data_IF_146419755817
#
_entry.id   IF_146419755817
#
_cell.length_a   1.000
_cell.length_b   1.000
_cell.length_c   1.000
_cell.angle_alpha   90.00
_cell.angle_beta   90.00
_cell.angle_gamma   90.00
#
_symmetry.space_group_name_H-M   'P 1'
#
loop_
_entity.id
_entity.type
_entity.pdbx_description
1 polymer ?
#
# COMPACT_ATOMS: atom_id res chain seq x y z
N UNK A 1 -6.44 3.56 -9.04
CA UNK A 1 -6.90 3.52 -10.60
C UNK A 1 -6.16 3.20 -11.47
N UNK A 2 -5.20 4.17 -11.59
CA UNK A 2 -3.96 4.34 -12.99
C UNK A 2 -3.70 3.03 -12.64
N UNK A 3 -2.93 2.79 -11.71
CA UNK A 3 -2.50 0.95 -11.49
C UNK A 3 -2.94 -0.26 -12.09
N UNK A 4 -4.82 0.18 -11.77
CA UNK A 4 -5.81 -0.86 -12.50
C UNK A 4 -5.85 -0.73 -13.84
N UNK A 5 -5.98 0.34 -14.24
CA UNK A 5 -6.35 0.86 -15.95
C UNK A 5 -5.57 0.85 -16.55
N UNK A 6 -3.87 1.53 -16.13
CA UNK A 6 -3.26 1.71 -17.04
C UNK A 6 -1.86 0.95 -16.71
N UNK A 7 -2.02 0.12 -15.67
CA UNK A 7 -0.75 -0.78 -15.00
C UNK A 7 0.18 0.13 -14.78
N UNK A 8 0.38 1.48 -13.86
CA UNK A 8 1.37 2.26 -13.50
C UNK A 8 0.38 3.62 -13.11
N UNK A 9 0.80 3.66 -11.96
CA UNK A 9 0.86 5.33 -11.05
C UNK A 9 1.04 6.26 -11.68
N UNK A 10 2.40 6.05 -12.75
CA UNK A 10 2.78 7.20 -13.08
C UNK A 10 1.82 8.46 -14.08
N UNK A 11 0.77 7.72 -14.76
CA UNK A 11 -0.40 8.49 -15.56
C UNK A 11 -1.40 9.29 -14.87
N UNK A 12 -0.79 9.24 -12.97
CA UNK A 12 -1.96 9.95 -12.70
C UNK A 12 -1.14 11.44 -12.39
N UNK A 13 -1.97 12.46 -13.01
CA UNK A 13 -1.63 14.06 -12.72
C UNK A 13 -2.08 14.54 -11.27
N UNK A 14 -1.76 14.73 -10.42
CA UNK A 14 -2.01 15.58 -9.10
C UNK A 14 -1.82 17.00 -9.31
N UNK A 15 -2.87 17.69 -9.32
CA UNK A 15 -2.53 19.04 -9.14
C UNK A 15 -3.62 19.26 -7.51
N UNK A 16 -2.86 20.00 -6.48
CA UNK A 16 -3.32 20.72 -5.04
C UNK A 16 -4.31 22.00 -5.44
N UNK A 17 -5.51 22.34 -5.45
CA UNK A 17 -5.87 23.40 -5.34
C UNK A 17 -5.65 24.54 -4.65
N UNK A 18 -5.30 24.65 -3.82
CA UNK A 18 -4.85 25.07 -2.41
C UNK A 18 -3.64 26.05 -3.32
N UNK A 19 -2.91 26.07 -4.23
CA UNK A 19 -1.46 26.80 -4.73
C UNK A 19 -2.36 27.25 -5.84
N UNK A 20 -3.51 27.51 -6.07
CA UNK A 20 -4.49 28.01 -7.08
C UNK A 20 -5.45 29.15 -6.46
N UNK A 21 -5.18 29.52 -5.25
CA UNK A 21 -6.94 30.27 -4.82
C UNK A 21 -6.04 31.74 -4.91
N UNK A 22 -5.64 32.01 -5.66
CA UNK A 22 -5.34 33.62 -6.35
C UNK A 22 -5.66 34.19 -8.15
N UNK A 23 -5.36 35.04 -7.80
CA UNK A 23 -5.98 35.74 -9.14
C UNK A 23 -5.20 35.60 -10.42
N UNK A 24 -4.07 34.48 -10.15
CA UNK A 24 -2.91 34.34 -11.48
C UNK A 24 -2.80 32.77 -11.39
N UNK A 25 -3.68 32.06 -10.79
CA UNK A 25 -3.92 31.11 -11.16
C UNK A 25 -3.76 30.29 -12.50
N UNK A 26 -5.29 31.09 -13.28
CA UNK A 26 -5.17 30.20 -14.03
C UNK A 26 -3.51 30.85 -15.21
N UNK A 27 -2.91 32.13 -14.93
CA UNK A 27 -1.64 32.16 -15.69
C UNK A 27 -0.85 30.74 -15.35
N UNK A 28 -0.97 30.04 -14.07
CA UNK A 28 -0.18 29.33 -13.87
C UNK A 28 -0.59 27.90 -14.33
N UNK A 29 -1.52 27.55 -14.70
CA UNK A 29 -2.30 26.11 -15.24
C UNK A 29 -2.02 26.65 -17.00
N UNK A 30 -2.38 27.32 -17.76
CA UNK A 30 -2.17 27.91 -19.16
C UNK A 30 -1.39 28.30 -19.29
N UNK A 31 -0.40 28.63 -18.73
CA UNK A 31 0.63 29.95 -18.98
C UNK A 31 1.03 31.22 -19.20
N UNK A 32 1.56 32.01 -19.49
CA UNK A 32 1.34 33.32 -19.46
C UNK A 32 2.63 33.40 -20.75
N UNK A 33 2.85 34.73 -20.95
CA UNK A 33 4.02 35.08 -21.71
C UNK A 33 5.51 34.82 -21.48
N UNK A 34 5.83 34.90 -20.27
CA UNK A 34 7.23 34.58 -19.57
C UNK A 34 7.33 32.93 -19.38
N UNK A 35 6.58 32.17 -19.14
CA UNK A 35 6.28 30.47 -19.37
C UNK A 35 4.97 29.89 -20.30
N UNK A 36 5.09 30.25 -21.18
CA UNK A 36 4.11 29.64 -22.21
C UNK A 36 3.95 28.22 -22.01
N UNK A 37 4.54 27.31 -21.30
CA UNK A 37 4.21 26.06 -20.55
C UNK A 37 3.56 26.14 -19.05
N UNK A 38 2.33 26.48 -19.35
CA UNK A 38 1.13 26.11 -18.52
C UNK A 38 1.55 24.41 -17.40
N UNK A 39 1.29 25.00 -16.29
CA UNK A 39 1.47 23.42 -15.26
C UNK A 39 0.32 22.42 -16.39
N UNK A 40 -0.79 22.55 -16.21
CA UNK A 40 -2.07 21.45 -16.84
C UNK A 40 -1.46 21.46 -18.14
N UNK A 41 -1.43 22.68 -19.16
CA UNK A 41 -1.29 22.01 -20.46
C UNK A 41 -0.25 21.70 -20.38
N UNK A 42 0.62 21.87 -20.24
CA UNK A 42 2.38 21.33 -20.21
C UNK A 42 2.04 19.81 -20.13
N UNK A 43 1.70 19.59 -18.46
CA UNK A 43 1.62 18.05 -18.21
C UNK A 43 0.35 16.87 -19.12
N UNK A 44 -0.19 18.16 -19.53
CA UNK A 44 -1.05 17.16 -20.52
C UNK A 44 -1.18 16.84 -22.13
N UNK A 45 -0.31 18.06 -22.56
CA UNK A 45 -0.07 18.09 -23.88
C UNK A 45 0.94 16.65 -24.60
N UNK A 46 1.28 16.30 -23.74
CA UNK A 46 2.44 14.83 -23.89
C UNK A 46 1.63 13.68 -24.04
N UNK A 47 0.54 13.41 -23.21
CA UNK A 47 0.00 12.45 -22.57
C UNK A 47 -1.32 12.06 -23.36
N UNK A 48 -1.36 11.24 -24.02
CA UNK A 48 -2.25 10.46 -24.74
C UNK A 48 -3.68 9.70 -23.60
N UNK A 49 -3.39 9.56 -23.15
CA UNK A 49 -4.21 9.12 -21.76
C UNK A 49 -3.93 9.45 -20.27
N UNK A 50 -4.41 8.89 -18.98
CA UNK A 50 -4.48 9.89 -17.88
C UNK A 50 -5.39 10.05 -17.06
N UNK A 51 -4.89 9.73 -15.85
CA UNK A 51 -6.07 10.32 -14.77
C UNK A 51 -5.74 11.96 -14.06
N UNK A 52 -6.39 12.74 -14.19
CA UNK A 52 -6.09 13.99 -13.67
C UNK A 52 -7.09 14.54 -12.46
N UNK A 53 -6.33 14.42 -11.44
CA UNK A 53 -6.43 14.65 -10.02
C UNK A 53 -6.58 16.14 -9.69
N UNK A 54 -7.39 16.89 -9.13
CA UNK A 54 -7.70 18.10 -8.65
C UNK A 54 -8.50 17.86 -7.27
N UNK A 55 -7.26 17.96 -6.72
CA UNK A 55 -7.46 18.20 -4.89
C UNK A 55 -7.99 19.37 -4.28
N UNK A 56 -8.74 19.06 -3.50
CA UNK A 56 -9.81 19.92 -2.55
C UNK A 56 -10.26 21.42 -3.72
N UNK A 57 -10.95 21.01 -4.93
CA UNK A 57 -11.40 22.17 -5.61
C UNK A 57 -11.95 22.97 -5.00
N UNK A 58 -12.87 22.90 -4.15
CA UNK A 58 -13.49 24.08 -3.72
C UNK A 58 -12.59 25.42 -3.14
N UNK A 59 -11.40 24.95 -2.90
CA UNK A 59 -10.36 26.04 -2.54
C UNK A 59 -9.94 27.12 -3.86
N UNK A 60 -10.02 26.38 -4.63
CA UNK A 60 -9.53 27.08 -6.42
C UNK A 60 -10.20 28.24 -6.62
N UNK A 61 -9.60 29.54 -6.93
CA UNK A 61 -9.83 30.59 -7.14
C UNK A 61 -10.95 30.55 -8.54
N UNK A 62 -12.21 31.30 -8.13
CA UNK A 62 -13.46 31.10 -9.54
C UNK A 62 -12.86 30.92 -10.72
N UNK A 63 -12.11 31.75 -11.44
CA UNK A 63 -11.55 31.66 -12.56
C UNK A 63 -11.50 30.40 -13.10
N UNK A 64 -10.40 29.38 -11.88
CA UNK A 64 -9.82 27.84 -12.40
C UNK A 64 -11.72 27.29 -12.37
N UNK A 65 -12.32 27.63 -11.97
CA UNK A 65 -13.85 26.64 -11.99
C UNK A 65 -13.92 27.05 -13.57
N UNK A 66 -14.61 28.69 -14.02
CA UNK A 66 -14.52 28.77 -15.23
C UNK A 66 -13.89 28.18 -16.70
N UNK A 67 -12.00 27.95 -16.05
CA UNK A 67 -11.36 27.41 -17.13
C UNK A 67 -11.55 25.89 -17.19
N UNK A 68 -12.27 24.93 -16.18
CA UNK A 68 -12.24 23.95 -15.97
C UNK A 68 -13.73 23.53 -16.47
N UNK A 69 -14.69 24.46 -16.51
CA UNK A 69 -15.29 24.13 -17.52
C UNK A 69 -15.52 23.95 -18.75
N UNK A 70 -14.55 24.69 -19.23
CA UNK A 70 -14.73 24.85 -20.65
C UNK A 70 -13.79 23.18 -20.90
N UNK A 71 -13.03 22.58 -19.77
CA UNK A 71 -12.17 21.34 -20.04
C UNK A 71 -13.42 20.80 -20.18
N UNK A 72 -14.10 20.69 -19.47
CA UNK A 72 -15.50 19.86 -18.94
C UNK A 72 -16.04 19.71 -20.20
N UNK A 73 -16.42 20.83 -20.68
CA UNK A 73 -17.04 20.97 -22.10
C UNK A 73 -16.89 20.58 -23.21
N UNK A 74 -15.79 21.28 -23.58
CA UNK A 74 -15.16 20.92 -24.85
C UNK A 74 -14.09 20.01 -25.25
N UNK A 75 -14.20 19.22 -23.95
CA UNK A 75 -12.43 18.38 -23.77
C UNK A 75 -11.61 18.77 -24.12
N UNK A 76 -10.91 20.22 -24.35
CA UNK A 76 -10.08 21.26 -24.44
C UNK A 76 -9.68 22.32 -24.07
N UNK A 77 -8.70 22.81 -24.20
CA UNK A 77 -8.10 23.94 -23.44
C UNK A 77 -6.92 24.13 -24.24
N UNK A 78 -7.10 25.81 -24.08
CA UNK A 78 -6.17 26.60 -25.08
C UNK A 78 -4.93 27.50 -24.46
N UNK A 79 -3.50 27.33 -24.66
CA UNK A 79 -2.82 27.92 -23.85
C UNK A 79 -2.33 29.34 -24.25
N UNK A 80 -1.49 29.71 -23.30
CA UNK A 80 -1.36 31.21 -23.15
C UNK A 80 -1.07 31.55 -24.86
N UNK A 81 -0.15 31.01 -25.92
CA UNK A 81 0.33 30.68 -26.93
C UNK A 81 -0.92 30.20 -27.99
N UNK A 82 -1.81 29.98 -27.86
CA UNK A 82 -3.01 29.30 -28.61
C UNK A 82 -3.36 27.96 -29.07
N UNK A 83 -2.35 27.33 -28.23
CA UNK A 83 -2.11 26.11 -28.60
C UNK A 83 -2.80 25.12 -28.39
N UNK A 84 -3.93 24.41 -28.86
CA UNK A 84 -5.30 23.71 -27.99
C UNK A 84 -4.49 22.20 -27.58
N UNK A 85 -4.52 22.24 -26.33
CA UNK A 85 -4.73 20.67 -25.25
C UNK A 85 -5.76 19.91 -25.46
N UNK A 86 -5.57 18.51 -25.64
CA UNK A 86 -6.71 17.85 -25.56
C UNK A 86 -6.66 16.66 -24.37
N UNK A 87 -7.87 17.13 -23.76
CA UNK A 87 -8.72 16.47 -22.78
C UNK A 87 -9.39 15.22 -22.57
N UNK A 88 -9.71 15.04 -24.05
CA UNK A 88 -10.91 14.28 -24.09
C UNK A 88 -10.59 12.77 -23.45
N UNK A 89 -9.64 11.94 -23.80
CA UNK A 89 -8.80 11.07 -22.98
C UNK A 89 -8.27 10.51 -22.11
N UNK A 90 -8.65 11.87 -20.91
CA UNK A 90 -8.16 11.83 -19.51
C UNK A 90 -9.23 11.64 -18.66
N UNK A 91 -9.67 10.53 -17.53
CA UNK A 91 -10.36 10.69 -16.34
C UNK A 91 -10.26 12.13 -15.13
N UNK A 92 -10.90 12.42 -15.61
CA UNK A 92 -10.82 14.03 -14.51
C UNK A 92 -12.02 13.43 -13.05
N UNK A 93 -11.01 13.68 -11.94
CA UNK A 93 -11.43 13.93 -11.00
C UNK A 93 -11.18 14.47 -9.99
N UNK A 94 -12.54 15.00 -9.24
CA UNK A 94 -12.29 16.24 -8.28
C UNK A 94 -12.44 15.42 -7.00
N UNK A 95 -11.80 16.01 -6.21
CA UNK A 95 -11.86 15.91 -4.60
C UNK A 95 -12.58 17.07 -4.02
N UNK A 96 -13.14 16.83 -3.10
CA UNK A 96 -14.37 18.32 -2.15
C UNK A 96 -14.60 17.62 -0.69
N UNK A 97 -13.59 18.49 0.63
CA UNK A 97 -14.46 18.60 1.75
C UNK A 97 -15.40 18.82 1.90
N UNK A 98 -16.23 19.52 1.04
CA UNK A 98 -17.59 20.00 1.28
C UNK A 98 -18.72 19.15 2.20
N UNK A 99 -19.42 19.88 3.12
CA UNK A 99 -20.05 18.81 3.75
C UNK A 99 -19.77 17.62 4.32
N UNK A 100 -18.72 17.53 4.75
CA UNK A 100 -18.04 16.71 5.95
C UNK A 100 -17.85 16.98 6.94
N UNK A 101 -17.71 18.63 7.40
CA UNK A 101 -18.71 19.24 8.41
C UNK A 101 -19.90 19.16 9.23
N UNK A 102 -21.28 19.22 8.24
CA UNK A 102 -22.12 19.38 8.45
C UNK A 102 -23.00 17.84 8.57
N UNK A 103 -22.37 16.70 8.01
CA UNK A 103 -22.59 15.53 8.69
C UNK A 103 -22.20 14.80 10.30
N UNK A 104 -20.82 15.20 10.31
CA UNK A 104 -20.49 14.81 11.63
C UNK A 104 -21.20 15.66 12.77
N UNK A 105 -21.91 16.79 12.46
CA UNK A 105 -22.80 17.13 13.47
C UNK A 105 -24.12 16.62 13.30
N UNK A 106 -24.82 16.01 12.59
CA UNK A 106 -26.22 15.33 12.04
C UNK A 106 -26.36 14.09 12.67
N UNK A 107 -24.99 13.41 12.51
CA UNK A 107 -25.35 12.19 13.03
C UNK A 107 -25.44 11.60 14.63
N UNK A 108 -26.00 13.22 15.50
CA UNK A 108 -26.07 12.75 16.44
C UNK A 108 -27.32 13.26 16.91
N UNK A 109 -28.17 13.87 16.10
CA UNK A 109 -29.60 14.06 15.58
C UNK A 109 -30.07 13.38 14.83
N UNK A 110 -31.15 12.70 15.02
CA UNK A 110 -31.84 11.55 14.34
C UNK A 110 -33.09 12.22 13.12
N UNK A 111 -32.20 11.39 11.84
CA UNK A 111 -32.82 12.01 10.89
C UNK A 111 -32.70 11.02 9.86
N UNK A 112 -33.88 11.28 9.07
CA UNK A 112 -34.37 9.99 7.93
C UNK A 112 -34.07 10.96 6.14
N UNK A 113 -32.72 11.81 6.50
CA UNK A 113 -32.46 11.92 5.29
C UNK A 113 -31.38 11.38 4.87
N UNK A 114 -31.08 11.30 3.50
CA UNK A 114 -30.12 10.48 3.21
C UNK A 114 -28.63 11.45 2.90
N UNK A 115 -27.58 10.92 3.10
CA UNK A 115 -26.09 11.91 3.33
C UNK A 115 -26.09 12.11 1.68
N UNK A 116 -26.60 11.65 0.84
CA UNK A 116 -26.48 12.08 -0.64
C UNK A 116 -27.15 13.17 -0.97
N UNK A 117 -28.41 13.40 0.00
CA UNK A 117 -28.96 14.88 -0.45
C UNK A 117 -28.73 15.82 0.33
N UNK A 118 -27.84 15.57 1.52
CA UNK A 118 -27.31 16.81 2.31
C UNK A 118 -25.89 16.80 1.22
N UNK A 119 -24.80 16.36 0.98
CA UNK A 119 -23.70 16.04 0.02
C UNK A 119 -24.09 17.35 -0.98
N UNK A 120 -25.61 16.96 -1.89
CA UNK A 120 -25.98 17.51 -3.01
C UNK A 120 -25.83 19.17 -2.81
N UNK A 121 -26.81 19.54 -2.10
CA UNK A 121 -27.13 20.45 -1.29
C UNK A 121 -26.25 21.15 -0.66
N UNK A 122 -24.82 20.90 -0.27
CA UNK A 122 -23.76 21.52 -0.01
C UNK A 122 -23.25 21.96 -0.99
N UNK A 123 -22.89 21.00 -1.77
CA UNK A 123 -22.13 21.20 -3.42
C UNK A 123 -22.89 22.24 -4.13
N UNK A 124 -24.04 22.17 -4.27
CA UNK A 124 -24.97 23.24 -5.01
C UNK A 124 -24.99 24.81 -4.34
N UNK A 125 -24.74 24.54 -2.89
CA UNK A 125 -24.51 25.92 -2.48
C UNK A 125 -23.22 26.93 -2.98
N UNK A 126 -22.25 25.88 -3.05
CA UNK A 126 -20.82 26.36 -2.77
C UNK A 126 -20.48 26.21 -4.49
N UNK A 127 -21.13 25.62 -5.78
CA UNK A 127 -20.47 25.71 -6.60
C UNK A 127 -21.66 25.47 -7.59
N UNK A 128 -21.50 26.70 -9.34
CA UNK A 128 -22.39 27.11 -9.78
C UNK A 128 -23.31 25.87 -10.44
N UNK A 129 -24.92 25.80 -10.38
CA UNK A 129 -25.29 24.92 -11.43
C UNK A 129 -24.10 24.52 -12.86
N UNK A 130 -24.44 25.53 -13.98
CA UNK A 130 -23.37 24.92 -14.66
C UNK A 130 -22.30 24.36 -14.53
N UNK A 131 -21.21 24.51 -13.50
CA UNK A 131 -20.38 23.12 -13.29
C UNK A 131 -20.72 21.95 -12.62
N UNK A 132 -21.79 21.48 -11.64
CA UNK A 132 -22.19 20.60 -11.05
C UNK A 132 -22.94 19.82 -12.46
N UNK A 133 -23.57 20.11 -13.47
CA UNK A 133 -24.33 19.90 -14.20
C UNK A 133 -23.18 19.13 -15.33
N UNK A 134 -21.70 19.40 -15.34
CA UNK A 134 -20.98 19.26 -16.23
C UNK A 134 -19.86 18.37 -15.76
N UNK A 135 -20.57 17.39 -14.19
CA UNK A 135 -20.21 16.47 -13.90
C UNK A 135 -21.26 15.24 -13.97
N UNK A 136 -20.01 14.20 -14.76
CA UNK A 136 -20.81 12.62 -15.15
C UNK A 136 -21.53 11.90 -13.60
N UNK A 137 -20.85 12.02 -13.11
CA UNK A 137 -20.88 11.49 -11.43
C UNK A 137 -20.55 11.87 -10.12
N UNK A 138 -21.04 12.19 -9.33
CA UNK A 138 -20.64 12.77 -7.83
C UNK A 138 -20.56 11.17 -7.45
N UNK A 139 -19.79 10.96 -6.58
CA UNK A 139 -19.63 10.06 -5.62
C UNK A 139 -19.77 10.54 -3.66
N UNK A 140 -19.91 10.04 -3.51
CA UNK A 140 -20.13 10.60 -1.65
C UNK A 140 -19.01 9.34 -0.99
N UNK A 141 -18.28 9.57 -0.39
CA UNK A 141 -17.62 8.78 0.99
C UNK A 141 -18.25 8.58 1.91
N UNK A 142 -18.29 7.73 2.85
CA UNK A 142 -18.90 7.10 3.85
C UNK A 142 -17.54 7.35 4.51
N UNK A 143 -18.18 7.82 6.19
CA UNK A 143 -17.26 7.96 7.34
C UNK A 143 -16.62 6.39 7.50
N UNK A 144 -15.31 6.43 7.95
CA UNK A 144 -14.61 5.00 8.01
C UNK A 144 -14.90 4.93 9.45
N UNK A 145 -15.96 3.21 9.75
CA UNK A 145 -16.09 2.84 10.77
C UNK A 145 -15.20 2.04 11.06
N UNK A 146 -14.99 1.32 12.45
CA UNK A 146 -14.43 0.78 12.87
C UNK A 146 -13.72 -0.83 12.20
N UNK A 147 -14.37 -1.48 11.71
CA UNK A 147 -14.60 -2.68 11.42
C UNK A 147 -13.87 -2.34 9.88
N UNK A 148 -13.46 -1.32 9.71
CA UNK A 148 -12.77 -0.95 8.02
C UNK A 148 -11.27 -0.77 8.56
N UNK A 149 -11.03 0.35 9.90
CA UNK A 149 -9.87 0.68 9.93
C UNK A 149 -8.73 -0.30 10.33
N UNK A 150 -9.41 -1.81 10.94
CA UNK A 150 -8.13 -2.94 11.04
C UNK A 150 -7.69 -3.37 9.70
N UNK A 151 -8.73 -3.37 8.62
CA UNK A 151 -8.54 -3.62 7.25
C UNK A 151 -7.48 -2.92 6.59
N UNK A 152 -7.56 -1.27 7.03
CA UNK A 152 -6.49 -0.33 6.62
C UNK A 152 -5.05 -0.31 7.28
N UNK A 153 -5.45 -0.88 8.28
CA UNK A 153 -3.97 -1.09 9.02
C UNK A 153 -3.19 -2.17 8.18
N UNK A 154 -3.90 -3.34 8.31
CA UNK A 154 -3.26 -4.44 7.57
C UNK A 154 -2.47 -3.98 6.38
N UNK A 155 -3.61 -3.45 5.16
CA UNK A 155 -2.80 -2.62 4.34
C UNK A 155 -1.61 -1.58 3.98
N UNK A 156 -1.55 -0.95 5.23
CA UNK A 156 -0.29 -0.11 5.42
C UNK A 156 0.81 -0.37 6.23
N UNK A 157 0.51 -2.06 6.86
CA UNK A 157 1.62 -2.57 6.99
C UNK A 157 2.02 -3.38 6.10
N UNK A 158 1.36 -3.80 5.35
CA UNK A 158 2.06 -4.18 4.20
C UNK A 158 2.81 -3.10 3.26
N UNK A 159 2.22 -1.99 3.03
CA UNK A 159 2.98 -1.08 2.13
C UNK A 159 3.82 -0.83 3.08
N UNK A 160 4.34 -0.08 4.43
CA UNK A 160 5.31 -0.20 4.52
C UNK A 160 6.51 -1.44 4.96
N UNK A 161 6.07 -2.74 4.59
CA UNK A 161 7.38 -4.01 4.54
C UNK A 161 7.81 -3.86 2.90
N UNK A 162 6.93 -3.34 1.91
CA UNK A 162 7.41 -3.16 0.59
C UNK A 162 8.71 -2.13 0.40
N UNK A 163 9.06 -1.51 1.74
CA UNK A 163 10.32 -0.29 1.66
C UNK A 163 11.78 -0.65 1.40
N UNK A 164 12.47 -0.71 0.61
CA UNK A 164 13.81 -1.19 0.33
C UNK A 164 14.01 -1.46 1.88
N UNK A 165 14.40 -0.91 2.77
CA UNK A 165 14.90 -0.98 4.03
C UNK A 165 14.55 -2.52 4.77
N UNK A 166 13.06 -2.67 4.41
CA UNK A 166 12.94 -4.53 4.89
C UNK A 166 13.33 -5.25 4.32
N UNK A 167 13.18 -4.99 2.31
CA UNK A 167 12.84 -6.28 1.31
C UNK A 167 14.27 -6.58 1.64
N UNK A 168 15.50 -5.27 1.80
CA UNK A 168 17.17 -6.09 1.54
C UNK A 168 17.77 -6.48 2.78
N UNK A 169 17.10 -6.76 3.58
CA UNK A 169 17.45 -7.22 4.72
C UNK A 169 16.79 -8.67 5.15
N UNK A 170 15.57 -9.38 4.47
CA UNK A 170 14.97 -10.57 4.71
C UNK A 170 14.36 -10.38 5.76
N UNK A 171 13.75 -9.06 6.62
CA UNK A 171 13.27 -8.98 7.52
C UNK A 171 11.52 -9.48 7.29
N UNK A 172 11.22 -10.59 8.40
CA UNK A 172 9.42 -10.74 8.56
C UNK A 172 9.74 -10.44 9.48
N UNK A 173 8.80 -9.47 9.29
CA UNK A 173 7.61 -8.80 10.43
C UNK A 173 6.41 -9.08 10.55
N UNK A 174 6.20 -9.10 12.14
CA UNK A 174 5.64 -10.32 12.85
C UNK A 174 4.75 -9.35 13.93
N UNK A 175 3.09 -9.16 13.53
CA UNK A 175 2.62 -8.37 14.42
C UNK A 175 1.73 -9.19 15.11
N UNK A 176 1.01 -9.45 15.87
CA UNK A 176 -0.01 -9.88 16.83
C UNK A 176 -1.37 -9.48 16.37
N UNK A 177 -2.50 -10.25 16.03
CA UNK A 177 -3.67 -9.45 16.25
C UNK A 177 -4.28 -8.50 17.22
N UNK A 178 -4.00 -8.66 18.33
CA UNK A 178 -4.16 -8.06 19.66
C UNK A 178 -3.18 -6.36 19.35
N UNK A 179 -2.12 -6.36 19.13
CA UNK A 179 -1.29 -5.42 18.75
C UNK A 179 -1.47 -4.70 17.30
N UNK A 180 -2.35 -5.45 16.13
CA UNK A 180 -2.64 -4.36 15.26
C UNK A 180 -4.08 -3.92 15.37
N UNK A 181 -4.78 -4.69 16.64
CA UNK A 181 -6.40 -4.37 16.74
C UNK A 181 -6.08 -2.81 17.91
N UNK A 182 -4.76 -3.06 18.76
CA UNK A 182 -4.08 -1.66 19.61
C UNK A 182 -3.60 -0.58 18.42
N UNK A 183 -3.41 -0.89 17.87
CA UNK A 183 -2.82 0.14 16.38
C UNK A 183 -4.35 0.88 16.12
N UNK A 184 -4.98 -0.04 15.57
CA UNK A 184 -6.41 0.40 14.92
C UNK A 184 -7.53 1.40 15.81
N UNK A 185 -6.97 0.99 17.24
CA UNK A 185 -7.79 1.98 17.65
C UNK A 185 -7.46 3.32 18.18
N UNK A 186 -5.69 2.86 18.38
CA UNK A 186 -5.09 4.60 18.71
C UNK A 186 -4.83 5.14 17.64
N UNK A 187 -4.97 4.68 16.44
CA UNK A 187 -5.02 5.85 14.72
C UNK A 187 -6.49 5.72 14.92
N UNK A 188 -7.45 5.63 15.40
CA UNK A 188 -8.65 5.88 15.04
C UNK A 188 -9.28 7.41 15.31
N UNK A 189 -9.03 8.29 14.25
CA UNK A 189 -9.77 9.37 14.52
C UNK A 189 -11.13 9.57 13.29
N UNK A 190 -12.25 9.60 13.95
CA UNK A 190 -13.25 10.22 12.98
C UNK A 190 -12.98 10.98 12.01
N UNK A 191 -12.54 12.39 12.75
CA UNK A 191 -12.30 13.85 11.73
C UNK A 191 -11.11 13.50 10.66
N UNK A 192 -9.66 12.47 11.18
CA UNK A 192 -8.70 12.70 10.51
C UNK A 192 -8.82 11.72 9.47
N UNK A 193 -9.72 10.60 9.55
CA UNK A 193 -10.27 9.25 8.74
C UNK A 193 -8.89 8.53 8.61
N UNK A 194 -8.41 7.68 7.64
CA UNK A 194 -7.12 6.34 7.32
C UNK A 194 -5.61 7.35 7.92
N UNK A 195 -5.79 8.87 7.61
CA UNK A 195 -4.61 9.77 7.70
C UNK A 195 -3.72 9.57 8.91
N UNK A 196 -4.84 9.26 10.37
CA UNK A 196 -4.25 9.54 11.49
C UNK A 196 -3.65 7.97 11.94
N UNK A 197 -4.43 7.03 11.27
CA UNK A 197 -4.25 5.62 11.25
C UNK A 197 -2.32 5.44 10.51
N UNK A 198 -2.49 6.08 8.83
CA UNK A 198 -1.41 5.87 8.30
C UNK A 198 -0.19 6.51 9.10
N UNK A 199 -0.12 7.59 9.80
CA UNK A 199 0.71 8.50 10.67
C UNK A 199 1.14 7.72 11.70
N UNK A 200 0.44 7.00 12.60
CA UNK A 200 0.67 6.24 13.67
C UNK A 200 1.72 5.63 13.52
N UNK A 201 0.60 4.90 12.56
CA UNK A 201 1.60 3.35 11.99
C UNK A 201 3.52 3.51 11.06
N UNK A 202 3.06 4.38 10.85
CA UNK A 202 4.37 5.13 9.92
C UNK A 202 5.31 5.44 10.82
N UNK A 203 5.04 6.16 12.18
CA UNK A 203 5.71 6.66 13.51
C UNK A 203 6.52 5.57 13.90
N UNK A 204 5.18 4.99 14.52
CA UNK A 204 5.87 3.71 15.53
C UNK A 204 6.63 3.06 14.92
N UNK A 205 6.14 1.58 13.86
CA UNK A 205 6.89 1.03 13.12
C UNK A 205 7.90 1.20 12.70
N UNK A 206 7.64 2.57 12.13
CA UNK A 206 9.20 3.05 11.32
C UNK A 206 10.26 3.23 11.97
N UNK A 207 9.98 3.73 13.25
CA UNK A 207 11.11 4.07 14.18
C UNK A 207 11.57 3.22 14.97
N UNK A 208 10.37 1.98 15.85
CA UNK A 208 10.56 0.32 16.30
C UNK A 208 11.89 0.09 15.23
N UNK A 209 11.34 -0.14 14.11
CA UNK A 209 12.00 -0.89 12.84
C UNK A 209 13.16 -0.04 12.79
N UNK A 210 13.69 0.89 12.61
CA UNK A 210 14.78 1.39 12.48
C UNK A 210 15.66 1.80 13.07
N UNK A 211 15.41 1.96 14.28
CA UNK A 211 16.20 1.80 15.84
C UNK A 211 16.97 0.26 16.15
N UNK A 212 15.51 -0.58 15.65
CA UNK A 212 16.33 -1.92 15.62
C UNK A 212 17.17 -2.78 14.55
N UNK A 213 16.70 -1.80 13.54
CA UNK A 213 17.60 -2.41 12.47
C UNK A 213 19.23 -1.48 12.35
N UNK A 214 18.90 -0.84 13.12
CA UNK A 214 20.24 0.45 12.74
C UNK A 214 21.70 -0.70 14.12
N UNK A 215 20.97 -1.25 14.90
CA UNK A 215 21.45 -1.88 16.14
C UNK A 215 21.90 -3.12 15.18
N UNK A 216 21.11 -4.08 14.39
CA UNK A 216 21.90 -5.27 13.60
C UNK A 216 22.92 -4.85 13.00
N UNK A 217 24.48 -5.67 12.82
CA UNK A 217 25.02 -5.89 12.21
C UNK A 217 25.37 -6.21 11.28
N UNK A 218 24.37 -7.33 11.16
CA UNK A 218 24.30 -9.10 10.49
C UNK A 218 23.20 -8.37 9.50
N UNK A 219 23.75 -8.93 8.01
CA UNK A 219 22.60 -9.24 6.49
C UNK A 219 22.35 -10.76 7.44
N UNK A 220 21.84 -11.31 8.21
CA UNK A 220 21.73 -12.39 8.40
C UNK A 220 19.62 -12.20 8.88
N UNK A 221 18.82 -13.29 8.37
CA UNK A 221 17.33 -12.56 8.25
C UNK A 221 17.30 -12.76 9.83
N UNK A 222 15.70 -11.80 9.72
CA UNK A 222 15.20 -11.73 11.44
C UNK A 222 13.93 -12.01 11.07
N UNK A 223 13.74 -12.56 12.73
CA UNK A 223 12.25 -12.33 12.52
C UNK A 223 12.12 -10.88 13.34
N UNK A 224 11.52 -10.03 13.15
CA UNK A 224 10.60 -9.10 13.95
C UNK A 224 9.49 -9.30 14.41
N UNK A 225 9.05 -9.34 15.67
CA UNK A 225 8.24 -9.55 16.26
C UNK A 225 7.63 -8.50 17.04
N UNK A 226 6.99 -7.32 16.49
CA UNK A 226 6.31 -6.64 17.51
C UNK A 226 4.83 -6.54 18.26
N UNK A 227 4.98 -6.77 19.98
CA UNK A 227 3.84 -7.08 20.62
C UNK A 227 3.79 -5.50 21.04
N UNK A 228 2.45 -5.47 21.55
CA UNK A 228 2.07 -4.43 22.37
C UNK A 228 1.88 -5.25 24.38
N UNK A 229 2.93 -4.41 24.77
CA UNK A 229 2.90 -4.66 26.64
C UNK A 229 1.52 -3.93 26.94
N UNK A 230 0.79 -4.22 27.69
CA UNK A 230 -0.47 -3.71 27.84
C UNK A 230 0.14 -3.21 29.49
N UNK A 231 0.85 -3.76 30.18
CA UNK A 231 1.57 -3.21 31.53
C UNK A 231 2.24 -2.18 30.98
N UNK A 232 2.77 -1.69 30.18
CA UNK A 232 4.07 -0.39 29.92
C UNK A 232 2.80 0.13 28.75
N UNK A 233 2.18 0.18 28.45
CA UNK A 233 1.11 0.49 26.99
C UNK A 233 1.92 1.08 26.23
N UNK A 234 2.90 0.14 25.80
CA UNK A 234 3.92 0.87 24.65
C UNK A 234 4.02 -0.56 23.77
N UNK A 235 4.40 -0.18 22.46
CA UNK A 235 4.93 -1.76 21.65
C UNK A 235 6.09 -1.72 22.14
N UNK A 236 6.45 -3.15 21.89
CA UNK A 236 8.16 -3.83 22.42
C UNK A 236 8.21 -4.95 21.26
N UNK A 237 9.50 -4.03 20.71
CA UNK A 237 10.26 -4.86 19.46
C UNK A 237 11.27 -6.04 20.55
N UNK A 238 10.69 -7.71 19.64
CA UNK A 238 11.70 -8.38 19.76
C UNK A 238 11.81 -9.14 18.60
N UNK A 239 13.54 -8.65 18.50
CA UNK A 239 14.71 -9.54 17.15
C UNK A 239 14.61 -11.14 17.74
N UNK A 240 14.22 -11.75 16.60
CA UNK A 240 14.99 -13.03 16.84
C UNK A 240 15.83 -13.42 15.77
N UNK A 241 16.57 -13.61 16.16
CA UNK A 241 18.11 -13.94 14.91
C UNK A 241 17.79 -15.06 14.70
N UNK A 242 17.61 -15.61 13.29
CA UNK A 242 17.62 -16.89 12.72
C UNK A 242 18.48 -17.17 12.72
N UNK A 243 18.98 -18.29 13.49
CA UNK A 243 20.72 -18.27 13.42
C UNK A 243 20.10 -20.15 12.82
N UNK A 244 20.71 -20.43 11.47
CA UNK A 244 20.44 -21.54 10.89
C UNK A 244 20.81 -22.78 11.42
N UNK A 245 21.08 -23.16 12.67
CA UNK A 245 22.24 -24.23 13.33
C UNK A 245 22.01 -25.29 12.41
N UNK A 246 22.93 -26.01 11.94
CA UNK A 246 23.83 -27.13 11.42
C UNK A 246 23.16 -27.97 12.78
N UNK A 247 22.41 -28.74 12.89
CA UNK A 247 22.44 -29.49 14.22
C UNK A 247 23.53 -30.50 14.03
N UNK A 248 24.17 -30.05 15.18
CA UNK A 248 25.52 -30.80 16.09
C UNK A 248 24.90 -31.80 16.73
N UNK A 249 23.65 -32.95 16.77
CA UNK A 249 24.18 -33.98 17.92
C UNK A 249 24.32 -35.02 16.94
N UNK A 250 25.34 -35.39 17.80
CA UNK A 250 26.24 -36.52 17.24
C UNK A 250 25.02 -37.67 17.11
N UNK A 251 24.05 -37.72 17.13
CA UNK A 251 23.12 -39.16 16.86
C UNK A 251 22.51 -38.74 15.76
N UNK A 252 22.42 -37.40 15.18
CA UNK A 252 21.49 -36.45 13.80
C UNK A 252 22.45 -35.96 13.36
N UNK A 253 23.52 -36.13 13.20
CA UNK A 253 24.68 -35.55 12.31
C UNK A 253 24.97 -36.28 11.44
N UNK A 254 25.18 -36.62 10.35
CA UNK A 254 26.03 -36.91 9.24
C UNK A 254 27.44 -35.98 8.91
N UNK A 255 28.38 -35.37 9.44
CA UNK A 255 29.27 -34.06 8.12
C UNK A 255 29.84 -35.21 7.11
N UNK A 256 29.29 -35.90 6.07
CA UNK A 256 29.24 -35.73 5.13
C UNK A 256 28.71 -34.87 4.25
N UNK A 257 29.66 -33.84 3.50
CA UNK A 257 29.78 -33.41 2.33
C UNK A 257 29.79 -34.63 1.26
N UNK A 258 28.54 -34.90 1.23
CA UNK A 258 28.01 -35.90 0.40
C UNK A 258 29.13 -36.30 -0.89
N UNK A 259 29.88 -37.22 -1.13
CA UNK A 259 31.05 -37.05 -2.27
C UNK A 259 29.74 -36.61 -3.23
N UNK A 260 30.59 -35.91 -4.41
CA UNK A 260 30.36 -35.27 -5.73
C UNK A 260 29.25 -35.46 -6.12
N UNK A 261 28.73 -37.03 -6.06
CA UNK A 261 27.70 -37.77 -6.87
C UNK A 261 26.02 -37.17 -6.49
N UNK A 262 26.20 -37.39 -5.12
CA UNK A 262 25.13 -36.67 -3.44
C UNK A 262 24.82 -36.03 -3.85
N UNK A 263 25.85 -34.54 -3.97
CA UNK A 263 24.79 -33.18 -3.83
C UNK A 263 23.01 -33.12 -4.33
N UNK A 264 23.94 -33.57 -5.78
CA UNK A 264 22.70 -33.00 -6.90
C UNK A 264 20.89 -33.52 -6.50
N UNK A 265 21.11 -34.75 -5.87
CA UNK A 265 19.78 -35.30 -5.10
C UNK A 265 19.45 -34.97 -3.69
N UNK A 266 20.33 -34.64 -3.25
CA UNK A 266 20.03 -33.84 -2.00
C UNK A 266 18.94 -31.84 -2.35
N UNK A 267 19.91 -31.72 -2.85
CA UNK A 267 19.51 -30.27 -3.32
C UNK A 267 18.35 -30.34 -4.26
N UNK A 268 17.86 -32.01 -5.03
CA UNK A 268 16.42 -31.81 -5.69
C UNK A 268 15.79 -32.23 -4.60
N UNK A 269 16.14 -33.22 -3.99
CA UNK A 269 14.92 -32.81 -2.68
C UNK A 269 14.48 -31.97 -1.88
N UNK A 270 15.53 -30.77 -1.77
CA UNK A 270 15.20 -29.55 -0.99
C UNK A 270 14.87 -28.58 -1.84
N UNK A 271 14.82 -28.34 -2.99
CA UNK A 271 14.22 -28.14 -4.16
C UNK A 271 13.01 -28.16 -4.00
N UNK A 272 12.81 -29.78 -4.21
CA UNK A 272 11.29 -30.21 -4.26
C UNK A 272 10.26 -29.73 -3.07
N UNK A 273 11.27 -29.95 -1.71
CA UNK A 273 10.52 -29.84 -0.63
C UNK A 273 10.19 -28.44 -0.40
N UNK A 274 10.83 -27.24 -0.74
CA UNK A 274 10.38 -26.10 -0.74
C UNK A 274 9.63 -25.57 -1.95
N UNK A 275 9.65 -26.15 -3.33
CA UNK A 275 8.39 -25.86 -3.74
C UNK A 275 7.05 -26.89 -3.84
N UNK A 276 7.33 -27.62 -2.85
CA UNK A 276 6.20 -28.42 -2.65
C UNK A 276 5.55 -27.07 -1.05
N UNK A 277 6.79 -26.99 -0.56
CA UNK A 277 6.00 -25.66 0.48
C UNK A 277 5.41 -24.35 0.04
N UNK A 278 6.29 -24.02 -0.91
CA UNK A 278 5.36 -23.03 -1.97
C UNK A 278 4.23 -23.41 -2.82
N UNK A 279 4.20 -24.61 -3.18
CA UNK A 279 2.26 -25.19 -3.89
C UNK A 279 1.71 -25.24 -2.86
N UNK A 280 1.87 -25.60 -1.55
CA UNK A 280 0.98 -25.45 -0.20
C UNK A 280 0.89 -24.22 0.30
N UNK A 281 1.67 -23.43 0.24
CA UNK A 281 1.55 -21.71 0.22
C UNK A 281 0.36 -21.19 -0.75
N UNK A 282 0.60 -21.40 -1.86
CA UNK A 282 -0.05 -21.27 -3.11
C UNK A 282 -1.63 -21.18 -3.32
N UNK A 283 -1.49 -22.83 -2.50
CA UNK A 283 -3.37 -23.78 -2.75
C UNK A 283 -3.75 -22.51 -1.29
N UNK A 284 -2.93 -22.55 -0.09
CA UNK A 284 -3.62 -21.71 0.59
C UNK A 284 -4.13 -20.20 0.66
N UNK A 285 -3.16 -19.79 -0.70
CA UNK A 285 -3.98 -18.02 -1.03
C UNK A 285 -4.80 -18.29 -2.13
N UNK A 286 -5.17 -19.22 -3.30
CA UNK A 286 -5.93 -19.34 -4.57
C UNK A 286 -7.70 -19.79 -3.73
N UNK A 287 -7.46 -20.14 -2.68
CA UNK A 287 -8.97 -20.42 -1.74
C UNK A 287 -9.76 -18.92 -1.74
N UNK A 288 -10.22 -18.95 -2.64
CA UNK A 288 -11.30 -17.47 -2.76
C UNK A 288 -11.86 -17.36 -1.23
N UNK A 289 -11.85 -15.98 -0.73
CA UNK A 289 -11.87 -15.37 0.71
C UNK A 289 -11.42 -16.42 2.08
N UNK A 290 -10.09 -16.60 2.27
CA UNK A 290 -9.90 -16.65 3.62
C UNK A 290 -9.80 -15.21 4.63
N UNK A 291 -10.90 -15.34 5.22
CA UNK A 291 -11.30 -14.64 5.93
C UNK A 291 -9.63 -14.95 7.23
N UNK A 292 -8.75 -13.68 7.66
CA UNK A 292 -7.46 -14.07 8.08
C UNK A 292 -7.67 -14.78 9.54
N UNK A 293 -8.82 -14.57 9.93
CA UNK A 293 -9.47 -14.84 11.39
C UNK A 293 -9.47 -16.14 11.53
N UNK A 294 -9.71 -17.49 10.28
CA UNK A 294 -9.33 -19.10 9.94
C UNK A 294 -7.87 -19.64 10.31
N UNK A 295 -7.02 -18.82 9.80
CA UNK A 295 -5.53 -19.23 10.27
C UNK A 295 -5.18 -18.39 11.53
N UNK A 296 -5.66 -17.29 12.32
CA UNK A 296 -5.51 -16.53 13.21
C UNK A 296 -5.83 -17.48 14.17
N UNK A 297 -6.90 -18.45 14.27
CA UNK A 297 -7.30 -19.39 15.46
C UNK A 297 -6.42 -20.38 15.79
N UNK A 298 -5.04 -20.51 15.39
CA UNK A 298 -4.37 -21.53 16.29
C UNK A 298 -3.10 -20.68 16.48
N UNK A 299 -2.73 -19.76 16.07
CA UNK A 299 -1.94 -18.93 16.45
C UNK A 299 -1.91 -17.59 16.25
N UNK A 300 -2.22 -16.14 16.64
CA UNK A 300 -3.07 -15.10 16.74
C UNK A 300 -1.47 -14.74 15.94
N UNK A 301 -0.71 -15.05 15.21
CA UNK A 301 0.39 -14.34 14.23
C UNK A 301 -0.03 -14.19 13.24
N UNK A 302 0.63 -12.84 12.69
CA UNK A 302 0.45 -12.73 10.92
C UNK A 302 1.62 -12.58 10.35
N UNK A 303 2.22 -13.70 9.40
CA UNK A 303 3.65 -13.20 8.49
C UNK A 303 3.56 -12.48 7.44
N UNK A 304 4.22 -11.69 7.37
CA UNK A 304 4.44 -10.48 6.23
C UNK A 304 5.73 -10.70 5.68
N UNK A 305 5.29 -10.61 4.20
CA UNK A 305 6.86 -11.02 3.19
C UNK A 305 7.05 -12.76 3.49
N UNK A 306 6.64 -13.68 3.97
CA UNK A 306 7.23 -14.95 4.18
C UNK A 306 7.25 -15.56 2.72
N UNK A 307 6.38 -15.40 1.84
CA UNK A 307 6.78 -15.89 0.54
C UNK A 307 7.70 -15.44 -0.62
N UNK A 308 7.56 -14.10 -0.29
CA UNK A 308 8.99 -13.11 -0.92
C UNK A 308 10.25 -14.03 -0.41
N UNK A 309 10.54 -14.17 0.94
CA UNK A 309 11.57 -15.01 1.45
C UNK A 309 11.97 -16.55 1.58
N UNK A 310 10.44 -16.80 0.82
CA UNK A 310 10.68 -18.61 0.01
C UNK A 310 11.03 -18.53 -0.63
N UNK A 311 10.85 -17.30 -2.15
CA UNK A 311 11.24 -17.29 -3.37
C UNK A 311 12.24 -16.71 -3.36
N UNK A 312 12.73 -16.40 -2.63
CA UNK A 312 14.70 -15.82 -2.54
C UNK A 312 15.14 -16.74 -2.06
N UNK A 313 14.94 -17.66 -1.18
CA UNK A 313 15.47 -19.43 -0.82
C UNK A 313 15.50 -19.97 -2.16
N UNK A 314 14.42 -20.59 -2.45
CA UNK A 314 14.18 -21.08 -3.68
C UNK A 314 15.58 -20.85 -4.46
N UNK A 315 15.55 -19.59 -5.11
CA UNK A 315 16.08 -19.09 -6.45
C UNK A 315 17.70 -19.23 -5.78
N UNK A 316 18.18 -18.93 -4.44
CA UNK A 316 19.09 -19.33 -3.59
C UNK A 316 20.00 -21.15 -3.86
N UNK A 317 18.77 -21.81 -3.67
CA UNK A 317 18.82 -23.42 -3.85
C UNK A 317 18.68 -23.82 -5.32
N UNK A 318 18.41 -23.26 -5.81
CA UNK A 318 18.57 -23.50 -8.03
C UNK A 318 19.36 -23.04 -8.28
N UNK A 319 20.24 -21.86 -7.93
CA UNK A 319 21.42 -21.20 -8.55
C UNK A 319 22.72 -22.15 -7.78
N UNK A 320 22.45 -22.91 -6.67
CA UNK A 320 23.63 -23.93 -6.17
C UNK A 320 23.14 -25.51 -6.71
N UNK A 321 22.41 -26.14 -7.08
CA UNK A 321 21.80 -26.95 -7.78
C UNK A 321 22.44 -27.19 -8.92
N UNK A 322 22.61 -25.80 -9.88
CA UNK A 322 23.07 -25.96 -11.31
C UNK A 322 24.20 -26.04 -11.33
N UNK A 323 24.85 -26.40 -9.95
CA UNK A 323 26.61 -26.34 -10.40
C UNK A 323 27.28 -27.73 -9.90
N UNK A 324 25.78 -28.50 -9.21
CA UNK A 324 26.20 -30.22 -8.75
C UNK A 324 26.08 -31.01 -9.62
N UNK A 325 25.31 -31.27 -10.96
CA UNK A 325 24.72 -32.09 -11.48
C UNK A 325 25.92 -33.67 -11.81
N UNK A 326 25.43 -34.78 -10.87
CA UNK A 326 25.59 -35.87 -11.46
C UNK A 326 25.09 -36.79 -10.42
N UNK A 327 24.20 -37.86 -11.01
CA UNK A 327 23.68 -38.77 -9.86
C UNK A 327 22.84 -39.32 -9.18
N UNK A 328 21.29 -39.78 -9.24
CA UNK A 328 20.34 -40.95 -9.07
C UNK A 328 19.94 -41.68 -7.98
N UNK A 329 18.89 -40.64 -7.16
CA UNK A 329 18.06 -41.47 -6.23
C UNK A 329 17.95 -42.94 -5.20
N UNK A 330 17.53 -43.14 -4.38
CA UNK A 330 16.63 -42.38 -3.50
C UNK A 330 16.54 -42.82 -1.99
N UNK A 331 16.31 -41.83 -0.80
CA UNK A 331 15.23 -41.82 0.07
C UNK A 331 14.65 -40.79 1.01
N UNK A 332 13.97 -41.11 1.64
CA UNK A 332 13.07 -39.65 2.35
C UNK A 332 13.42 -39.00 3.68
N UNK A 333 13.58 -38.67 4.25
CA UNK A 333 13.39 -38.00 5.49
C UNK A 333 13.31 -35.97 5.68
N UNK A 334 11.44 -36.18 6.51
CA UNK A 334 11.43 -35.31 7.14
C UNK A 334 12.39 -33.92 7.19
N UNK A 335 11.58 -32.55 7.74
CA UNK A 335 12.29 -31.12 8.69
C UNK A 335 11.04 -30.64 9.18
N UNK A 336 11.55 -30.34 10.38
CA UNK A 336 10.59 -29.35 11.54
C UNK A 336 11.45 -28.23 11.58
N UNK A 337 10.54 -26.97 11.83
CA UNK A 337 11.38 -25.59 12.46
C UNK A 337 11.04 -25.30 14.26
N UNK A 338 12.20 -25.20 14.43
CA UNK A 338 12.04 -24.64 16.12
C UNK A 338 11.91 -23.23 15.95
N UNK A 339 11.39 -22.71 17.17
CA UNK A 339 11.64 -21.41 17.13
C UNK A 339 12.02 -21.28 18.44
N UNK A 340 13.24 -20.37 19.37
CA UNK A 340 14.39 -20.22 20.44
C UNK A 340 13.18 -19.77 20.98
#
# INVERSE_FOLDING_TARGET
MCEYLLGSETYLLRLDMNEYIDGYAVSRLIGDYANPEGVLTGQVRHRTFGVLLLDEIEKAHPSVHDLLLQVLDDGRLTDSLGRVVNFSNLIIIMTSNIGAQDIGRKISITSDISDEAIYRKAIEVHFRPEFINRIDKIVTFKPLEKAHILNIARLQINALLQRDGFMQRSTILNISEETLAWLAEQGYDKSMGGRAMKRKIESEITTLSAEQLNSIQSNAPIIFDVDYDKTLAQLTPTVHHLQFEIGTDETLWSPFIPKEKELFVCYQNLSERVLALKTDLHAYSEKEYLNPSELANRSGWQYYQLDSAVAEMIDSLTYTQLKSGEVSAPYKRSFEIKKN
#
